data_IF_571200019154
#
_entry.id   IF_571200019154
#
_cell.length_a   1.000
_cell.length_b   1.000
_cell.length_c   1.000
_cell.angle_alpha   90.00
_cell.angle_beta   90.00
_cell.angle_gamma   90.00
#
_symmetry.space_group_name_H-M   'P 1'
#
loop_
_entity.id
_entity.type
_entity.pdbx_description
1 polymer ?
#
# COMPACT_ATOMS: atom_id res chain seq x y z
N UNK A 1 -9.63 -12.41 -37.11
CA UNK A 1 -9.84 -12.00 -35.95
C UNK A 1 -9.60 -12.79 -34.65
N UNK A 2 -8.25 -13.06 -34.28
CA UNK A 2 -8.55 -14.13 -33.45
C UNK A 2 -8.46 -14.20 -32.26
N UNK A 3 -9.35 -14.51 -30.93
CA UNK A 3 -10.00 -14.40 -29.79
C UNK A 3 -8.33 -14.31 -29.21
N UNK A 4 -7.91 -13.58 -28.40
CA UNK A 4 -7.12 -13.52 -27.14
C UNK A 4 -7.55 -14.46 -26.15
N UNK A 5 -7.43 -15.86 -25.19
CA UNK A 5 -8.03 -16.05 -24.42
C UNK A 5 -7.25 -15.41 -23.27
N UNK A 6 -8.52 -14.86 -21.95
CA UNK A 6 -8.03 -14.13 -21.04
C UNK A 6 -7.30 -14.72 -20.34
N UNK A 7 -5.70 -15.16 -20.11
CA UNK A 7 -4.93 -15.92 -19.38
C UNK A 7 -5.23 -15.76 -17.95
N UNK A 8 -6.34 -16.33 -17.20
CA UNK A 8 -6.63 -16.21 -15.56
C UNK A 8 -4.81 -16.62 -15.14
N UNK A 9 -4.63 -15.56 -14.16
CA UNK A 9 -3.29 -15.45 -13.85
C UNK A 9 -4.22 -16.00 -12.22
N UNK A 10 -3.00 -17.15 -11.97
CA UNK A 10 -3.26 -18.29 -10.33
C UNK A 10 -2.80 -16.65 -9.32
N UNK A 11 -3.71 -16.43 -8.51
CA UNK A 11 -3.42 -15.59 -7.31
C UNK A 11 -2.20 -16.13 -6.44
N UNK A 12 -2.05 -17.30 -5.97
CA UNK A 12 -0.88 -17.38 -5.37
C UNK A 12 0.56 -17.75 -5.92
N UNK A 13 0.04 -17.58 -6.91
CA UNK A 13 1.87 -17.85 -8.09
C UNK A 13 1.88 -16.75 -8.09
N UNK A 14 1.23 -15.61 -8.54
CA UNK A 14 1.17 -13.86 -8.88
C UNK A 14 2.12 -13.56 -7.24
N UNK A 15 1.55 -13.97 -6.45
CA UNK A 15 2.05 -13.86 -5.18
C UNK A 15 3.33 -14.43 -4.87
N UNK A 16 3.85 -15.12 -5.25
CA UNK A 16 5.02 -16.37 -5.10
C UNK A 16 5.92 -15.00 -6.04
N UNK A 17 5.52 -15.01 -7.32
CA UNK A 17 6.46 -14.34 -7.87
C UNK A 17 6.99 -12.61 -7.95
N UNK A 18 5.46 -12.25 -7.32
CA UNK A 18 6.25 -10.72 -6.67
C UNK A 18 7.14 -10.94 -5.49
N UNK A 19 6.67 -11.82 -4.51
CA UNK A 19 7.41 -12.29 -3.20
C UNK A 19 8.99 -12.02 -3.48
N UNK A 20 9.46 -12.50 -5.16
CA UNK A 20 10.86 -12.56 -5.21
C UNK A 20 11.58 -10.97 -5.12
N UNK A 21 11.09 -10.06 -5.40
CA UNK A 21 11.32 -8.85 -5.27
C UNK A 21 11.55 -7.85 -3.95
N UNK A 22 12.32 -7.85 -3.20
CA UNK A 22 12.50 -7.93 -2.01
C UNK A 22 12.17 -6.34 -1.91
N UNK A 23 11.46 -6.10 -0.91
CA UNK A 23 10.69 -4.27 -0.30
C UNK A 23 11.57 -3.85 0.86
N UNK A 24 11.35 -2.65 1.39
CA UNK A 24 11.53 -2.28 3.16
C UNK A 24 9.98 -2.71 3.91
N UNK A 25 10.20 -2.62 4.83
CA UNK A 25 8.97 -2.70 5.64
C UNK A 25 8.68 -1.38 6.09
N UNK A 26 7.65 -0.69 6.13
CA UNK A 26 7.40 0.51 6.84
C UNK A 26 6.13 0.63 7.46
N UNK A 27 6.02 1.55 8.60
CA UNK A 27 4.64 1.63 9.08
C UNK A 27 3.92 2.76 8.83
N UNK A 28 2.69 2.99 8.01
CA UNK A 28 2.50 4.09 8.16
C UNK A 28 1.19 4.24 9.20
N UNK A 29 1.36 5.22 9.92
CA UNK A 29 0.43 5.90 10.96
C UNK A 29 0.17 7.42 11.04
N UNK A 30 -1.34 7.52 11.90
CA UNK A 30 -2.07 8.50 11.97
C UNK A 30 -2.93 8.67 12.73
N UNK A 31 -3.49 9.62 14.00
CA UNK A 31 -4.57 9.64 14.81
C UNK A 31 -5.43 10.38 14.26
N UNK A 32 -6.79 8.99 13.99
CA UNK A 32 -8.13 9.45 12.90
C UNK A 32 -8.72 10.58 13.79
N UNK A 33 -10.23 10.83 13.69
CA UNK A 33 -10.73 12.04 13.62
C UNK A 33 -11.54 12.38 15.02
N UNK A 34 -11.31 10.89 15.67
CA UNK A 34 -11.65 10.63 16.93
C UNK A 34 -10.47 11.21 18.03
N UNK A 35 -9.38 11.17 17.26
CA UNK A 35 -7.84 11.31 18.47
C UNK A 35 -7.80 9.73 18.54
N UNK A 36 -8.17 9.10 18.00
CA UNK A 36 -7.24 7.16 18.35
C UNK A 36 -6.59 6.98 17.01
N UNK A 37 -5.04 5.87 17.79
CA UNK A 37 -4.24 5.92 16.89
C UNK A 37 -4.45 4.57 15.88
N UNK A 38 -4.56 4.92 14.71
CA UNK A 38 -4.56 3.99 13.55
C UNK A 38 -3.20 3.78 12.66
N UNK A 39 -2.57 2.46 12.36
CA UNK A 39 -1.63 1.99 11.38
C UNK A 39 -1.53 0.74 10.57
N UNK A 40 -0.97 0.80 9.95
CA UNK A 40 -1.04 -0.45 8.87
C UNK A 40 0.66 -0.71 8.85
N UNK A 41 0.77 -1.95 8.58
CA UNK A 41 2.48 -2.13 7.70
C UNK A 41 2.22 -2.41 6.52
N UNK A 42 3.31 -1.87 5.10
CA UNK A 42 3.50 -1.99 4.30
C UNK A 42 4.53 -2.29 3.47
N UNK A 43 4.81 -3.38 2.93
CA UNK A 43 5.74 -3.48 1.93
C UNK A 43 5.86 -2.44 1.18
N UNK A 44 4.92 -1.54 0.22
CA UNK A 44 4.56 -1.13 -0.71
C UNK A 44 4.98 0.32 -1.18
N UNK A 45 5.96 0.53 0.14
CA UNK A 45 6.18 2.19 0.38
C UNK A 45 7.02 2.31 -0.59
N UNK A 46 7.00 3.69 -1.27
CA UNK A 46 8.19 4.05 -2.25
C UNK A 46 8.24 5.64 -2.52
N UNK A 47 9.43 6.01 -2.98
CA UNK A 47 9.72 6.91 -3.34
C UNK A 47 9.17 7.19 -5.10
N UNK A 48 8.29 8.74 -5.00
CA UNK A 48 7.65 8.73 -5.80
C UNK A 48 8.53 9.95 -6.81
N UNK A 49 8.94 11.16 -5.94
CA UNK A 49 9.69 12.37 -6.30
C UNK A 49 10.64 13.28 -5.29
N UNK A 50 11.55 13.69 -6.10
CA UNK A 50 12.67 14.96 -5.15
C UNK A 50 11.86 15.99 -5.41
N UNK A 51 11.57 16.75 -6.56
CA UNK A 51 11.05 18.25 -5.90
C UNK A 51 9.70 18.00 -6.98
N UNK A 52 8.62 18.04 -6.68
CA UNK A 52 8.25 18.02 -5.19
C UNK A 52 8.35 17.03 -4.57
N UNK A 53 9.05 16.87 -3.27
CA UNK A 53 9.20 15.69 -2.18
C UNK A 53 7.86 15.07 -1.76
N UNK A 54 7.79 14.01 -3.11
CA UNK A 54 6.68 12.80 -3.21
C UNK A 54 6.96 11.34 -2.41
N UNK A 55 6.27 11.00 -2.10
CA UNK A 55 6.05 9.30 -1.70
C UNK A 55 5.02 8.51 -2.11
N UNK A 56 4.82 7.21 -1.85
CA UNK A 56 3.45 6.40 -2.48
C UNK A 56 3.43 4.95 -1.35
N UNK A 57 2.33 5.00 -1.06
CA UNK A 57 2.17 3.09 -0.73
C UNK A 57 0.72 3.12 -0.95
N UNK A 58 0.48 1.47 -1.33
CA UNK A 58 -0.70 0.89 -1.78
C UNK A 58 -1.38 0.36 -0.41
N UNK A 59 -2.66 1.08 0.07
CA UNK A 59 -3.50 0.39 0.48
C UNK A 59 -4.28 -0.99 0.51
N UNK A 60 -4.74 -1.64 0.95
CA UNK A 60 -5.97 -3.26 0.85
C UNK A 60 -7.08 -2.07 0.42
N UNK A 61 -7.87 -2.39 -0.25
CA UNK A 61 -9.60 -1.56 -0.57
C UNK A 61 -10.15 -2.50 0.56
N UNK A 62 -9.92 -3.51 1.28
CA UNK A 62 -10.24 -4.25 2.14
C UNK A 62 -9.93 -4.05 3.89
N UNK A 63 -8.59 -2.93 3.77
CA UNK A 63 -8.39 -2.71 5.26
C UNK A 63 -9.08 -1.78 5.93
N UNK A 64 -9.12 -2.61 7.08
CA UNK A 64 -9.97 -1.43 8.07
C UNK A 64 -9.07 -0.21 8.60
N UNK A 65 -7.89 -0.38 8.40
CA UNK A 65 -6.74 0.79 8.89
C UNK A 65 -7.18 1.94 8.10
N UNK A 66 -7.15 1.57 6.41
CA UNK A 66 -6.96 2.98 5.80
C UNK A 66 -7.94 3.96 5.61
N UNK A 67 -9.55 3.78 6.39
CA UNK A 67 -10.51 4.57 6.01
C UNK A 67 -10.38 5.16 7.10
N UNK A 68 -9.42 5.30 8.14
CA UNK A 68 -8.79 5.57 9.76
C UNK A 68 -7.81 7.13 9.23
N UNK A 69 -6.94 6.22 8.52
CA UNK A 69 -5.88 6.90 8.20
C UNK A 69 -6.34 8.08 6.93
N UNK A 70 -6.94 7.97 6.18
CA UNK A 70 -7.13 8.86 4.91
C UNK A 70 -8.47 9.74 5.44
N UNK A 71 -8.78 9.35 6.31
CA UNK A 71 -10.19 10.65 7.34
C UNK A 71 -9.17 11.61 7.94
N UNK A 72 -8.27 11.34 8.39
CA UNK A 72 -6.82 12.28 9.08
C UNK A 72 -6.84 13.21 8.08
N UNK A 73 -6.39 13.25 7.06
CA UNK A 73 -5.61 14.17 5.83
C UNK A 73 -4.53 14.14 6.24
N UNK A 74 -4.03 13.32 6.63
CA UNK A 74 -2.36 13.69 6.87
C UNK A 74 -1.79 12.04 7.57
N UNK A 75 -0.58 11.41 7.36
CA UNK A 75 -0.13 10.12 8.17
C UNK A 75 1.43 10.65 8.00
N UNK A 76 1.74 9.40 8.82
CA UNK A 76 3.52 9.41 9.41
C UNK A 76 3.86 8.30 8.69
N UNK A 77 5.16 8.03 8.33
CA UNK A 77 6.15 6.97 7.90
C UNK A 77 6.96 6.61 8.51
N UNK A 78 7.08 5.66 9.55
CA UNK A 78 7.79 4.72 9.93
C UNK A 78 8.72 3.72 9.47
N UNK A 79 10.10 4.09 8.66
CA UNK A 79 11.19 3.15 8.14
C UNK A 79 11.82 2.45 9.29
#
# INVERSE_FOLDING_TARGET
>A
MRQVSEATIDPAHFRQVLGAYPTGVAVITAMDTEGAPAGMVVGTFTSVSLDPPLVGFLPDKSSSSWPKIESAGRFCVNV
#
